data_IF_581082328369
#
_entry.id   IF_581082328369
#
_cell.length_a   1.000
_cell.length_b   1.000
_cell.length_c   1.000
_cell.angle_alpha   90.00
_cell.angle_beta   90.00
_cell.angle_gamma   90.00
#
_symmetry.space_group_name_H-M   'P 1'
#
loop_
_entity.id
_entity.type
_entity.pdbx_description
1 polymer ?
#
# COMPACT_ATOMS: atom_id res chain seq x y z
N UNK A 1 57.01 -2.35 6.99
CA UNK A 1 55.48 -2.61 7.48
C UNK A 1 54.54 -1.84 7.04
N UNK A 2 53.48 -2.62 6.41
CA UNK A 2 52.12 -1.38 6.15
C UNK A 2 51.29 -2.09 6.99
N UNK A 3 50.85 -0.80 7.85
CA UNK A 3 49.64 -0.92 8.44
C UNK A 3 48.34 -0.43 7.42
N UNK A 4 47.07 -1.75 7.75
CA UNK A 4 45.78 -1.91 7.44
C UNK A 4 44.94 -1.08 8.09
N UNK A 5 44.59 -0.01 7.93
CA UNK A 5 43.48 0.96 8.47
C UNK A 5 42.57 0.15 7.84
N UNK A 6 41.45 -0.44 9.29
CA UNK A 6 40.28 -1.18 8.53
C UNK A 6 39.33 0.28 9.06
N UNK A 7 38.85 0.64 8.05
CA UNK A 7 37.75 1.77 8.18
C UNK A 7 36.21 0.94 8.49
N UNK A 8 36.11 0.80 10.21
CA UNK A 8 34.70 0.07 10.37
C UNK A 8 33.44 1.65 10.27
N UNK A 9 32.85 1.49 8.39
CA UNK A 9 31.75 2.09 8.59
C UNK A 9 30.32 1.42 9.65
N UNK A 10 30.45 2.76 10.70
CA UNK A 10 28.94 2.19 11.42
C UNK A 10 28.08 2.99 10.43
N UNK A 11 26.80 2.07 9.70
CA UNK A 11 26.31 2.75 9.93
C UNK A 11 25.45 2.74 10.49
N UNK A 12 24.27 4.12 11.10
CA UNK A 12 23.55 4.17 11.91
C UNK A 12 22.38 3.35 11.65
N UNK A 13 21.32 2.84 12.24
CA UNK A 13 20.05 2.04 12.18
C UNK A 13 19.28 3.71 11.63
N UNK A 14 18.54 3.11 11.15
CA UNK A 14 17.57 4.14 10.47
C UNK A 14 16.64 4.89 11.48
N UNK A 15 16.76 6.14 11.93
CA UNK A 15 15.64 6.73 12.72
C UNK A 15 14.28 6.07 12.47
N UNK A 16 13.13 5.99 14.01
CA UNK A 16 12.21 5.24 13.99
C UNK A 16 11.25 7.01 13.30
N UNK A 17 10.55 6.00 12.62
CA UNK A 17 9.32 6.92 11.26
C UNK A 17 8.10 7.21 12.57
N UNK A 18 7.98 8.85 13.13
CA UNK A 18 7.26 8.56 14.00
C UNK A 18 5.69 9.28 13.88
N UNK A 19 4.83 8.71 13.92
CA UNK A 19 3.29 8.71 13.09
C UNK A 19 2.46 9.58 14.19
N UNK A 20 2.64 10.89 13.85
CA UNK A 20 1.79 11.83 14.34
C UNK A 20 0.27 11.28 14.93
N UNK A 21 -0.12 11.86 16.39
CA UNK A 21 -1.32 11.42 16.37
C UNK A 21 -2.87 11.96 14.84
N UNK A 22 -3.67 11.02 15.49
CA UNK A 22 -4.84 11.72 14.44
C UNK A 22 -5.48 13.03 14.59
N UNK A 23 -5.42 13.95 13.27
CA UNK A 23 -6.44 15.10 14.05
C UNK A 23 -7.36 15.37 14.32
N UNK A 24 -7.89 16.22 15.68
CA UNK A 24 -8.97 16.35 16.50
C UNK A 24 -10.17 16.22 15.51
N UNK A 25 -11.10 15.09 15.23
CA UNK A 25 -12.63 15.06 14.59
C UNK A 25 -12.17 14.00 12.96
N UNK A 26 -11.07 14.07 12.76
CA UNK A 26 -10.76 13.27 11.70
C UNK A 26 -10.13 11.95 11.54
N UNK A 27 -10.82 11.26 10.88
CA UNK A 27 -10.43 9.69 10.51
C UNK A 27 -9.17 9.16 10.01
N UNK A 28 -8.31 8.55 10.03
CA UNK A 28 -7.11 7.80 9.18
C UNK A 28 -7.61 6.58 8.90
N UNK A 29 -6.99 6.88 7.27
CA UNK A 29 -6.79 5.11 6.25
C UNK A 29 -5.44 5.02 6.02
N UNK A 30 -4.76 3.94 6.64
CA UNK A 30 -3.75 3.51 6.06
C UNK A 30 -4.06 2.14 4.63
N UNK A 31 -3.04 3.17 3.61
CA UNK A 31 -2.49 2.35 2.38
C UNK A 31 -1.31 1.68 2.74
N UNK A 32 -1.77 0.37 2.76
CA UNK A 32 0.02 -0.19 2.18
C UNK A 32 -0.14 -1.87 1.44
N UNK A 33 0.87 -1.93 0.92
CA UNK A 33 1.29 -3.22 -0.13
C UNK A 33 2.13 -3.62 0.72
N UNK A 34 2.05 -5.29 0.68
CA UNK A 34 3.36 -6.24 1.36
C UNK A 34 4.28 -6.26 0.44
N UNK A 35 5.40 -6.41 0.60
CA UNK A 35 6.33 -6.45 -0.34
C UNK A 35 6.70 -7.99 -1.16
N UNK A 36 6.48 -8.52 -2.42
CA UNK A 36 6.44 -9.58 -3.05
C UNK A 36 7.47 -9.28 -3.88
N UNK A 37 8.35 -10.25 -3.98
CA UNK A 37 9.35 -10.09 -5.23
C UNK A 37 9.02 -10.78 -6.48
N UNK A 38 7.73 -11.29 -6.34
CA UNK A 38 6.97 -12.01 -7.98
C UNK A 38 5.96 -11.25 -8.43
N UNK A 39 6.13 -9.71 -7.62
CA UNK A 39 5.11 -9.11 -7.61
C UNK A 39 5.30 -7.82 -8.69
N UNK A 40 4.60 -7.29 -9.54
CA UNK A 40 4.99 -6.07 -9.96
C UNK A 40 5.58 -4.83 -9.11
N UNK A 41 6.61 -4.30 -9.94
CA UNK A 41 7.04 -3.11 -9.51
C UNK A 41 6.28 -1.43 -10.05
N UNK A 42 4.85 -1.74 -10.60
CA UNK A 42 4.37 -0.85 -11.06
C UNK A 42 3.59 0.08 -9.68
N UNK A 43 3.38 1.42 -9.63
CA UNK A 43 2.94 1.70 -8.46
C UNK A 43 1.02 1.64 -8.56
N UNK A 44 0.69 1.56 -7.33
CA UNK A 44 -0.97 1.12 -7.07
C UNK A 44 -1.55 2.40 -6.98
N UNK A 45 -1.91 3.20 -7.52
CA UNK A 45 -2.62 4.66 -7.63
C UNK A 45 -3.77 4.21 -6.85
N UNK A 46 -4.32 5.03 -6.01
CA UNK A 46 -5.53 5.06 -5.13
C UNK A 46 -6.24 6.39 -5.21
N UNK A 47 -7.69 6.05 -5.57
CA UNK A 47 -8.78 7.13 -5.45
C UNK A 47 -9.39 6.62 -4.21
N UNK A 48 -10.18 7.97 -3.50
CA UNK A 48 -11.13 7.90 -2.68
C UNK A 48 -12.05 9.01 -3.07
N UNK A 49 -13.18 8.23 -3.21
CA UNK A 49 -14.61 9.11 -3.49
C UNK A 49 -14.07 10.08 -5.50
N UNK A 50 -13.59 9.31 -5.90
CA UNK A 50 -12.99 9.71 -7.34
C UNK A 50 -11.86 10.33 -7.02
N UNK A 51 -11.24 10.76 -6.04
CA UNK A 51 -10.15 11.89 -6.09
C UNK A 51 -9.00 11.20 -5.60
N UNK A 52 -7.92 11.67 -6.20
CA UNK A 52 -6.51 11.05 -6.39
C UNK A 52 -6.27 10.98 -4.98
N UNK A 53 -5.58 9.85 -3.87
CA UNK A 53 -5.10 10.36 -2.81
C UNK A 53 -3.68 9.75 -2.52
N UNK A 54 -3.30 9.25 -3.21
CA UNK A 54 -1.74 8.49 -3.51
C UNK A 54 -1.38 7.36 -4.08
N UNK A 55 0.00 6.97 -4.36
CA UNK A 55 0.14 5.99 -4.74
C UNK A 55 1.23 4.84 -3.57
N UNK A 56 0.99 3.34 -3.79
CA UNK A 56 2.15 2.75 -3.03
C UNK A 56 2.83 1.81 -3.87
N UNK A 57 3.92 2.02 -3.59
CA UNK A 57 5.07 1.06 -3.81
C UNK A 57 4.64 -0.30 -3.57
N UNK A 58 5.43 -1.53 -3.76
CA UNK A 58 5.62 -2.84 -3.25
C UNK A 58 6.14 -2.64 -2.12
N UNK A 59 5.68 -2.95 -0.98
CA UNK A 59 6.63 -3.31 0.05
C UNK A 59 6.24 -2.08 0.95
N UNK A 60 5.41 -0.65 0.56
CA UNK A 60 5.18 0.69 1.21
C UNK A 60 4.14 0.70 1.82
N UNK A 61 3.95 1.44 2.73
CA UNK A 61 2.41 2.14 3.05
C UNK A 61 2.43 4.02 3.39
N UNK A 62 1.75 4.28 3.28
CA UNK A 62 1.24 6.00 3.40
C UNK A 62 -0.47 5.74 3.79
N UNK A 63 -0.38 6.67 4.88
CA UNK A 63 -1.95 7.33 5.30
C UNK A 63 -2.09 8.13 4.83
N UNK A 64 -3.51 9.20 5.13
CA UNK A 64 -4.68 9.84 5.04
C UNK A 64 -5.26 10.41 6.07
N UNK A 65 -5.30 11.42 6.77
CA UNK A 65 -6.30 11.99 7.48
C UNK A 65 -7.28 12.67 6.38
N UNK A 66 -8.61 12.00 6.91
CA UNK A 66 -9.91 12.38 6.16
C UNK A 66 -10.79 13.01 7.00
N UNK A 67 -12.30 13.58 6.85
CA UNK A 67 -13.52 14.06 7.82
C UNK A 67 -13.98 12.83 7.80
N UNK A 68 -14.66 12.10 9.08
CA UNK A 68 -15.40 11.24 8.88
C UNK A 68 -16.65 10.98 7.85
N UNK A 69 -17.06 10.39 7.26
CA UNK A 69 -18.21 9.94 6.43
C UNK A 69 -17.62 8.77 5.58
N UNK A 70 -18.77 8.35 4.59
CA UNK A 70 -18.52 7.47 3.66
C UNK A 70 -17.64 7.64 2.57
N UNK A 71 -16.34 6.87 2.65
CA UNK A 71 -16.04 6.56 1.40
C UNK A 71 -15.70 5.55 0.48
N UNK A 72 -15.95 5.63 -0.54
CA UNK A 72 -15.97 4.82 -2.26
C UNK A 72 -14.10 4.64 -1.97
N UNK A 73 -13.35 3.64 -1.86
CA UNK A 73 -12.01 3.34 -2.28
C UNK A 73 -11.45 2.60 -3.28
N UNK A 74 -10.84 3.27 -4.76
CA UNK A 74 -10.92 2.34 -5.62
C UNK A 74 -8.83 2.33 -6.00
N UNK A 75 -8.92 1.19 -6.35
CA UNK A 75 -7.20 1.31 -6.87
C UNK A 75 -7.19 1.22 -8.04
N UNK A 76 -6.68 2.36 -8.78
CA UNK A 76 -6.50 2.38 -10.54
C UNK A 76 -5.84 0.62 -10.69
N UNK A 77 -6.57 0.43 -11.85
CA UNK A 77 -6.67 -0.95 -12.18
C UNK A 77 -6.77 -0.60 -14.04
N UNK A 78 -5.57 -1.55 -14.67
CA UNK A 78 -5.76 -1.56 -16.16
C UNK A 78 -7.33 -2.30 -16.79
N UNK A 79 -7.27 -3.40 -15.85
CA UNK A 79 -8.68 -4.20 -16.07
C UNK A 79 -9.60 -4.26 -14.82
N UNK A 80 -10.96 -4.03 -14.93
CA UNK A 80 -12.21 -4.11 -13.80
C UNK A 80 -12.71 -5.08 -13.70
N UNK A 81 -12.17 -5.82 -12.79
CA UNK A 81 -12.61 -7.20 -12.09
C UNK A 81 -13.87 -6.57 -11.04
N UNK A 82 -14.55 -7.37 -10.52
CA UNK A 82 -15.56 -7.07 -9.33
C UNK A 82 -14.71 -7.41 -8.01
N UNK A 83 -14.95 -6.48 -7.10
CA UNK A 83 -14.45 -6.51 -5.77
C UNK A 83 -13.05 -6.21 -5.78
N UNK A 84 -13.05 -5.23 -6.41
CA UNK A 84 -12.12 -4.70 -6.32
C UNK A 84 -11.59 -3.43 -5.83
N UNK A 85 -12.79 -3.04 -5.35
CA UNK A 85 -12.62 -1.14 -4.41
C UNK A 85 -13.53 -2.14 -3.02
N UNK A 86 -13.39 -0.98 -2.21
CA UNK A 86 -14.08 -0.60 -1.06
C UNK A 86 -15.02 0.20 -0.40
N UNK A 87 -16.40 -0.11 -0.27
CA UNK A 87 -16.52 1.22 0.69
C UNK A 87 -16.85 1.40 2.26
N UNK A 88 -16.34 2.25 2.77
CA UNK A 88 -15.76 2.42 4.37
C UNK A 88 -16.95 3.28 4.89
N UNK A 89 -17.43 2.94 5.91
CA UNK A 89 -18.01 4.40 7.04
C UNK A 89 -17.15 4.85 7.99
N UNK A 90 -16.35 5.92 8.04
CA UNK A 90 -15.12 6.89 9.12
C UNK A 90 -16.09 7.06 10.06
N UNK A 91 -16.14 7.07 11.35
CA UNK A 91 -16.55 7.88 12.16
C UNK A 91 -15.02 8.61 12.85
N UNK A 92 -15.17 9.28 13.86
CA UNK A 92 -14.09 10.42 14.32
C UNK A 92 -13.06 9.25 15.00
N UNK A 93 -11.67 9.82 14.58
CA UNK A 93 -10.42 9.19 15.17
C UNK A 93 -10.72 7.78 15.36
N UNK A 94 -11.44 7.61 14.43
CA UNK A 94 -11.26 5.67 13.88
C UNK A 94 -9.99 5.67 12.94
N UNK A 95 -9.33 4.13 12.58
CA UNK A 95 -8.31 4.67 12.50
C UNK A 95 -8.30 3.09 11.45
N UNK A 96 -8.38 2.83 9.93
CA UNK A 96 -8.56 1.44 8.87
C UNK A 96 -7.54 1.50 8.32
N UNK A 97 -6.97 0.00 8.07
CA UNK A 97 -5.92 -0.28 7.10
C UNK A 97 -6.68 -1.19 5.65
N UNK A 98 -6.04 -0.44 4.94
CA UNK A 98 -6.49 -0.92 3.01
C UNK A 98 -4.96 -1.56 2.87
N UNK A 99 -5.00 -2.62 2.72
CA UNK A 99 -4.22 -3.65 1.99
C UNK A 99 -4.23 -3.74 0.41
N UNK A 100 -3.55 -3.23 0.05
CA UNK A 100 -3.60 -3.46 -1.66
C UNK A 100 -2.36 -4.44 -2.29
N UNK A 101 -3.41 -5.26 -2.97
CA UNK A 101 -2.66 -6.52 -3.64
C UNK A 101 -2.67 -6.21 -5.12
N UNK A 102 -1.77 -6.62 -5.88
CA UNK A 102 -2.05 -6.92 -7.01
C UNK A 102 -2.04 -8.46 -7.66
N UNK A 103 -3.07 -9.12 -8.05
CA UNK A 103 -3.57 -10.48 -9.10
C UNK A 103 -2.76 -10.46 -10.12
N UNK A 104 -1.70 -10.65 -9.92
CA UNK A 104 -1.26 -11.35 -11.82
C UNK A 104 -1.89 -12.39 -12.69
N UNK A 105 -2.83 -11.11 -13.98
CA UNK A 105 -4.04 -12.44 -14.13
C UNK A 105 -3.08 -13.23 -15.48
N UNK A 106 -2.37 -14.57 -14.87
CA UNK A 106 -2.01 -15.20 -15.79
C UNK A 106 -2.80 -16.28 -16.66
N UNK A 107 -3.73 -15.64 -16.94
CA UNK A 107 -4.94 -16.30 -17.79
C UNK A 107 -5.67 -15.14 -18.87
N UNK A 108 -5.07 -14.17 -19.01
CA UNK A 108 -5.41 -13.51 -20.48
C UNK A 108 -4.00 -12.46 -21.04
N UNK A 109 -3.65 -13.69 -21.88
CA UNK A 109 -2.69 -13.47 -22.75
C UNK A 109 -3.90 -12.63 -23.86
N UNK A 110 -3.72 -11.51 -23.78
CA UNK A 110 -3.94 -10.68 -25.30
C UNK A 110 -2.79 -11.01 -26.14
N UNK A 111 -3.40 -11.57 -27.70
CA UNK A 111 -2.28 -11.51 -28.40
C UNK A 111 -1.96 -10.34 -29.43
N UNK A 112 -0.27 -10.12 -29.06
CA UNK A 112 0.08 -8.55 -29.51
C UNK A 112 0.33 -7.81 -28.58
N UNK A 113 0.15 -7.83 -27.31
CA UNK A 113 0.95 -6.94 -26.70
C UNK A 113 2.50 -7.32 -25.92
N UNK A 114 3.38 -7.12 -26.05
CA UNK A 114 4.51 -7.91 -25.06
C UNK A 114 5.12 -7.68 -24.15
N UNK A 115 4.67 -6.06 -23.62
CA UNK A 115 4.59 -5.59 -22.39
C UNK A 115 3.51 -5.03 -21.91
N UNK A 116 2.46 -5.43 -22.01
CA UNK A 116 1.13 -5.20 -21.33
C UNK A 116 0.44 -6.02 -20.53
N UNK A 117 1.73 -6.00 -19.03
CA UNK A 117 1.37 -6.77 -18.00
C UNK A 117 0.04 -5.73 -17.30
N UNK A 118 -1.19 -6.34 -17.31
CA UNK A 118 -2.07 -5.62 -16.62
C UNK A 118 -2.21 -6.30 -15.54
N UNK A 119 -1.70 -5.36 -14.56
CA UNK A 119 -2.01 -5.28 -13.25
C UNK A 119 -2.84 -5.15 -12.61
N UNK A 120 -4.05 -5.82 -12.15
CA UNK A 120 -5.06 -5.87 -11.34
C UNK A 120 -4.79 -5.39 -10.07
N UNK A 121 -5.05 -4.44 -9.72
CA UNK A 121 -4.83 -3.98 -7.84
C UNK A 121 -6.30 -4.02 -7.17
N UNK A 122 -6.26 -4.43 -6.24
CA UNK A 122 -7.41 -4.92 -5.31
C UNK A 122 -7.06 -4.16 -3.99
N UNK A 123 -8.02 -3.87 -3.15
CA UNK A 123 -8.51 -3.18 -1.91
C UNK A 123 -8.99 -4.07 -1.19
N UNK A 124 -8.11 -4.37 0.13
CA UNK A 124 -8.95 -5.10 0.99
C UNK A 124 -8.75 -4.25 3.10
N UNK A 125 -9.46 -4.58 3.30
CA UNK A 125 -9.84 -3.81 4.09
C UNK A 125 -9.01 -5.06 5.48
N UNK A 126 -8.85 -4.82 6.23
CA UNK A 126 -7.80 -5.63 7.10
C UNK A 126 -7.79 -5.22 8.67
N UNK A 127 -8.05 -6.32 9.56
CA UNK A 127 -7.97 -5.49 10.55
C UNK A 127 -5.93 -5.84 11.15
N UNK A 128 -6.10 -4.35 12.16
CA UNK A 128 -4.94 -4.43 12.70
C UNK A 128 -3.71 -5.22 12.93
N UNK A 129 -4.22 -6.61 13.30
CA UNK A 129 -3.06 -7.65 13.72
C UNK A 129 -2.67 -8.59 12.34
N UNK A 130 -3.47 -7.99 11.53
CA UNK A 130 -3.01 -9.03 10.33
C UNK A 130 -1.84 -8.54 9.73
N UNK A 131 -1.51 -6.88 9.86
CA UNK A 131 -0.43 -6.55 9.49
C UNK A 131 1.04 -6.88 10.29
N UNK A 132 0.92 -7.21 11.37
CA UNK A 132 1.93 -7.60 12.28
C UNK A 132 1.86 -9.28 11.84
N UNK A 133 1.18 -9.57 10.99
CA UNK A 133 1.72 -11.08 10.57
C UNK A 133 1.94 -11.00 9.49
N UNK A 134 1.71 -10.48 8.41
CA UNK A 134 2.50 -9.77 6.96
C UNK A 134 4.19 -9.07 7.04
N UNK A 135 4.38 -8.42 8.44
CA UNK A 135 5.41 -8.29 8.78
C UNK A 135 6.90 -9.43 9.03
N UNK A 136 5.98 -10.79 9.75
CA UNK A 136 6.72 -11.72 10.35
C UNK A 136 7.17 -12.40 9.50
N UNK A 137 6.14 -13.03 7.96
CA UNK A 137 7.16 -13.52 6.60
C UNK A 137 8.01 -13.49 5.83
N UNK A 138 8.65 -12.09 6.25
CA UNK A 138 10.07 -11.67 5.54
C UNK A 138 11.00 -12.04 6.29
#
# INVERSE_FOLDING_TARGET
MSGLLLIASCVAPPAPVVVPPIPPGQARVWFYRPYEPSETFNLARIEMNGGYVGAVENGAAFYRDVPPGHYHIAPESFGRDVNQDQDVDLAPIEQIYVKIVSLDNWGMSVSGCKNCARDAFYAWLIAQGEIARDRSGI
#
